data_IF_163629073150
#
_entry.id   IF_163629073150
#
_cell.length_a   1.000
_cell.length_b   1.000
_cell.length_c   1.000
_cell.angle_alpha   90.00
_cell.angle_beta   90.00
_cell.angle_gamma   90.00
#
_symmetry.space_group_name_H-M   'P 1'
#
loop_
_entity.id
_entity.type
_entity.pdbx_description
1 polymer ?
#
# COMPACT_ATOMS: atom_id res chain seq x y z
N UNK A 1 -0.34 -34.57 26.60
CA UNK A 1 -0.60 -32.54 26.99
C UNK A 1 0.90 -31.78 25.66
N UNK A 2 2.15 -31.96 26.29
CA UNK A 2 3.23 -31.41 25.71
C UNK A 2 3.56 -31.38 24.15
N UNK A 3 2.63 -32.34 23.07
CA UNK A 3 2.96 -32.53 21.89
C UNK A 3 1.46 -31.74 21.23
N UNK A 4 0.62 -31.71 21.99
CA UNK A 4 -0.95 -30.79 21.49
C UNK A 4 -0.85 -29.24 21.57
N UNK A 5 -0.12 -29.21 22.92
CA UNK A 5 0.57 -27.08 23.00
C UNK A 5 1.77 -26.95 21.66
N UNK A 6 2.36 -27.79 21.49
CA UNK A 6 3.36 -27.01 20.48
C UNK A 6 2.79 -27.59 19.29
N UNK A 7 1.70 -28.28 18.89
CA UNK A 7 1.34 -27.95 17.62
C UNK A 7 0.17 -26.95 17.30
N UNK A 8 -0.33 -26.59 18.50
CA UNK A 8 -1.50 -25.40 18.59
C UNK A 8 -0.74 -24.15 18.47
N UNK A 9 0.84 -23.65 19.26
CA UNK A 9 1.30 -23.18 19.24
C UNK A 9 2.30 -22.81 18.14
N UNK A 10 2.40 -23.61 17.06
CA UNK A 10 2.76 -23.88 15.91
C UNK A 10 1.87 -23.10 14.88
N UNK A 11 0.40 -23.68 14.82
CA UNK A 11 -0.87 -23.34 14.04
C UNK A 11 -0.88 -21.46 14.25
N UNK A 12 -0.18 -21.37 15.61
CA UNK A 12 -0.83 -19.84 16.04
C UNK A 12 0.48 -18.68 14.84
N UNK A 13 1.27 -19.79 15.03
CA UNK A 13 2.85 -18.54 14.47
C UNK A 13 2.26 -18.67 12.99
N UNK A 14 2.22 -19.93 12.82
CA UNK A 14 1.87 -19.94 11.07
C UNK A 14 0.74 -18.68 10.78
N UNK A 15 -0.53 -18.81 11.10
CA UNK A 15 -1.41 -18.09 10.70
C UNK A 15 -0.91 -16.09 11.30
N UNK A 16 -0.57 -16.03 12.30
CA UNK A 16 0.87 -14.73 12.52
C UNK A 16 1.64 -14.06 11.69
N UNK A 17 2.43 -15.22 10.60
CA UNK A 17 2.98 -15.02 9.70
C UNK A 17 2.77 -14.92 8.07
N UNK A 18 1.00 -15.52 8.17
CA UNK A 18 0.27 -14.93 7.00
C UNK A 18 -0.24 -13.48 7.11
N UNK A 19 -0.97 -12.86 8.55
CA UNK A 19 -1.06 -11.70 8.40
C UNK A 19 -0.46 -10.74 8.66
N UNK A 20 0.76 -10.68 9.06
CA UNK A 20 1.49 -9.66 9.84
C UNK A 20 2.24 -9.05 8.03
N UNK A 21 2.49 -7.77 8.01
CA UNK A 21 3.16 -6.97 6.64
C UNK A 21 5.07 -7.30 7.11
N UNK A 22 5.41 -7.59 6.15
CA UNK A 22 6.97 -7.77 6.15
C UNK A 22 7.16 -6.75 5.61
N UNK A 23 9.39 -6.44 6.15
CA UNK A 23 9.57 -5.30 5.98
C UNK A 23 9.38 -5.15 4.13
N UNK A 24 9.71 -3.81 4.03
CA UNK A 24 9.70 -3.05 2.17
C UNK A 24 10.76 -3.81 1.68
N UNK A 25 11.52 -4.03 1.19
CA UNK A 25 12.53 -3.80 0.49
C UNK A 25 12.84 -2.83 -0.58
N UNK A 26 13.60 -2.24 -1.35
CA UNK A 26 13.36 -1.29 -1.96
C UNK A 26 13.28 -1.48 -3.66
N UNK A 27 13.51 -2.70 -4.32
CA UNK A 27 12.49 -3.78 -5.03
C UNK A 27 11.07 -3.80 -5.34
N UNK A 28 10.53 -4.10 -3.99
CA UNK A 28 8.77 -4.21 -3.88
C UNK A 28 8.61 -2.63 -3.41
N UNK A 29 9.46 -1.11 -2.89
CA UNK A 29 8.87 -0.06 -2.84
C UNK A 29 9.05 0.56 -4.08
N UNK A 30 9.52 0.55 -4.94
CA UNK A 30 9.33 1.65 -6.22
C UNK A 30 8.93 0.63 -7.44
N UNK A 31 8.74 1.23 -8.28
CA UNK A 31 7.87 0.51 -9.73
C UNK A 31 6.62 1.40 -9.95
N UNK A 32 5.63 0.58 -10.66
CA UNK A 32 4.26 0.34 -10.53
C UNK A 32 3.20 -0.30 -9.93
N UNK A 33 1.94 0.77 -9.98
CA UNK A 33 1.22 0.63 -8.69
C UNK A 33 -0.63 0.66 -9.67
N UNK A 34 -0.76 -0.42 -9.74
CA UNK A 34 -2.51 -0.19 -10.40
C UNK A 34 -3.30 -0.44 -9.26
N UNK A 35 -4.29 0.83 -9.85
CA UNK A 35 -5.57 0.99 -9.20
C UNK A 35 -6.45 -0.20 -9.71
N UNK A 36 -6.87 -1.43 -9.32
CA UNK A 36 -7.05 -2.58 -9.65
C UNK A 36 -9.17 -2.42 -9.57
N UNK A 37 -9.25 -1.76 -8.09
CA UNK A 37 -10.54 -1.96 -7.37
C UNK A 37 -11.29 -0.86 -7.04
N UNK A 38 -11.17 0.08 -8.16
CA UNK A 38 -11.79 1.64 -8.51
C UNK A 38 -13.48 1.29 -8.36
N UNK A 39 -13.65 0.49 -9.02
CA UNK A 39 -15.30 -0.02 -8.94
C UNK A 39 -16.03 -0.58 -7.54
N UNK A 40 -15.13 -0.18 -6.17
CA UNK A 40 -15.97 -0.19 -5.00
C UNK A 40 -16.82 1.19 -4.73
N UNK A 41 -17.36 1.12 -3.73
CA UNK A 41 -18.23 2.24 -3.22
C UNK A 41 -17.20 3.47 -3.01
N UNK A 42 -17.55 4.42 -3.45
CA UNK A 42 -16.80 5.52 -2.99
C UNK A 42 -16.66 6.23 -1.78
N UNK A 43 -15.35 6.00 -0.95
CA UNK A 43 -15.09 6.32 0.49
C UNK A 43 -14.85 7.46 0.67
N UNK A 44 -13.72 8.23 -0.67
CA UNK A 44 -13.08 9.32 -0.48
C UNK A 44 -12.51 9.75 -1.26
N UNK A 45 -12.66 11.48 -1.49
CA UNK A 45 -12.54 12.39 -2.58
C UNK A 45 -11.12 12.25 -3.15
N UNK A 46 -9.92 12.10 -1.89
CA UNK A 46 -8.78 12.01 -2.07
C UNK A 46 -8.02 10.99 -2.77
N UNK A 47 -8.85 9.41 -3.47
CA UNK A 47 -8.29 8.48 -3.95
C UNK A 47 -9.19 7.99 -5.25
N UNK A 48 -8.30 7.85 -6.55
CA UNK A 48 -8.93 7.30 -7.46
C UNK A 48 -10.28 6.62 -7.52
N UNK A 49 -11.20 7.00 -7.80
CA UNK A 49 -12.34 5.94 -8.20
C UNK A 49 -12.82 5.61 -10.12
N UNK A 50 -11.46 5.77 -10.42
CA UNK A 50 -11.33 5.68 -11.86
C UNK A 50 -9.71 4.66 -11.99
N UNK A 51 -9.92 3.65 -13.04
CA UNK A 51 -8.43 2.95 -13.49
C UNK A 51 -6.96 4.17 -13.52
N UNK A 52 -6.01 3.92 -12.53
CA UNK A 52 -5.50 4.79 -12.47
C UNK A 52 -3.71 4.27 -11.94
N UNK A 53 -2.37 4.40 -12.56
CA UNK A 53 -0.98 3.65 -12.35
C UNK A 53 -0.49 4.59 -11.73
N UNK A 54 -0.21 4.71 -9.97
CA UNK A 54 0.73 5.30 -9.75
C UNK A 54 2.25 4.62 -9.74
N UNK A 55 3.08 5.64 -9.84
CA UNK A 55 4.31 5.18 -10.79
C UNK A 55 5.45 5.72 -9.62
N UNK A 56 6.20 5.49 -8.49
CA UNK A 56 6.94 5.69 -7.10
C UNK A 56 8.27 5.33 -7.93
N UNK A 57 9.12 6.54 -8.34
CA UNK A 57 10.36 6.81 -8.48
C UNK A 57 11.34 6.83 -7.20
N UNK A 58 12.92 6.11 -7.69
CA UNK A 58 13.56 5.95 -6.93
C UNK A 58 14.37 7.27 -6.32
N UNK A 59 14.18 8.60 -6.94
CA UNK A 59 14.69 9.88 -6.30
C UNK A 59 13.31 10.62 -5.51
N UNK A 60 12.40 9.72 -5.42
CA UNK A 60 11.26 10.57 -4.51
C UNK A 60 10.21 11.01 -4.97
N UNK A 61 10.08 11.12 -6.23
CA UNK A 61 9.05 11.35 -7.14
C UNK A 61 8.58 10.78 -7.69
N UNK A 62 7.22 11.06 -7.90
CA UNK A 62 5.85 9.54 -8.45
C UNK A 62 5.05 10.80 -9.35
N UNK A 63 4.39 9.86 -10.51
CA UNK A 63 3.15 9.95 -11.35
C UNK A 63 1.96 9.84 -10.97
N UNK A 64 0.98 9.98 -11.78
CA UNK A 64 0.23 8.96 -11.77
C UNK A 64 -1.42 10.51 -12.34
N UNK A 65 -2.25 9.45 -12.80
CA UNK A 65 -2.91 10.18 -13.83
C UNK A 65 -3.95 10.93 -13.11
N UNK A 66 -4.62 10.46 -11.36
CA UNK A 66 -5.35 11.24 -10.95
C UNK A 66 -4.87 12.34 -10.14
N UNK A 67 -3.71 11.92 -9.34
CA UNK A 67 -2.63 13.00 -8.95
C UNK A 67 -2.00 14.21 -9.58
N UNK A 68 -1.64 13.61 -10.39
CA UNK A 68 -0.13 14.39 -11.32
C UNK A 68 1.22 13.91 -11.16
N UNK A 69 1.77 15.06 -11.20
CA UNK A 69 3.49 14.55 -10.54
C UNK A 69 3.39 15.50 -9.01
N UNK A 70 4.32 14.47 -8.63
CA UNK A 70 4.56 14.73 -6.84
C UNK A 70 5.69 14.08 -6.42
N UNK A 71 5.89 14.59 -5.13
CA UNK A 71 7.15 14.21 -4.35
C UNK A 71 6.38 13.11 -3.40
N UNK A 72 7.47 11.87 -2.74
CA UNK A 72 6.93 11.31 -2.06
C UNK A 72 7.75 10.93 -0.90
N UNK A 73 7.38 10.66 0.85
CA UNK A 73 7.77 10.44 1.70
C UNK A 73 7.45 9.06 2.25
N UNK A 74 8.71 8.54 2.51
CA UNK A 74 8.23 6.65 3.26
C UNK A 74 8.53 6.67 4.56
N UNK A 75 8.05 6.43 5.19
CA UNK A 75 8.15 6.06 7.17
C UNK A 75 8.30 4.64 7.19
N UNK A 76 9.76 4.03 7.87
CA UNK A 76 9.57 2.78 8.28
C UNK A 76 9.23 2.68 9.30
N UNK A 77 8.15 1.81 9.87
CA UNK A 77 7.78 1.92 10.91
C UNK A 77 7.37 -0.22 11.29
N UNK A 78 6.37 -0.15 12.17
CA UNK A 78 5.50 -1.46 12.41
C UNK A 78 4.69 -1.41 10.86
N UNK A 79 4.21 -0.59 10.43
CA UNK A 79 3.54 -0.31 8.62
C UNK A 79 4.56 0.71 8.71
N UNK A 80 5.13 0.58 7.05
CA UNK A 80 5.86 0.95 6.11
C UNK A 80 4.85 1.97 5.80
N UNK A 81 4.46 3.41 6.09
CA UNK A 81 3.52 4.64 5.89
C UNK A 81 4.39 5.51 4.54
N UNK A 82 3.42 5.79 3.32
CA UNK A 82 3.92 6.31 2.73
C UNK A 82 3.12 7.61 2.50
N UNK A 83 3.47 8.91 2.63
CA UNK A 83 3.01 10.46 2.15
C UNK A 83 3.06 10.66 0.65
N UNK A 84 1.67 11.25 0.15
CA UNK A 84 2.23 11.52 -1.12
C UNK A 84 2.08 13.11 -1.39
N UNK A 85 2.89 13.89 -1.84
CA UNK A 85 2.66 15.28 -1.75
C UNK A 85 2.31 16.04 -3.14
N UNK A 86 1.30 16.65 -3.79
CA UNK A 86 0.84 17.03 -4.99
C UNK A 86 -0.12 18.52 -5.31
N UNK A 87 -0.19 18.93 -6.31
CA UNK A 87 -1.03 19.57 -6.34
C UNK A 87 -2.53 19.71 -6.98
N UNK A 88 -3.34 19.72 -6.39
CA UNK A 88 -4.84 19.72 -6.32
C UNK A 88 -5.26 21.17 -6.63
N UNK A 89 -5.88 21.30 -8.37
CA UNK A 89 -6.51 22.38 -8.30
C UNK A 89 -5.73 23.56 -8.17
N UNK A 90 -4.32 24.03 -8.26
CA UNK A 90 -3.79 24.80 -8.44
C UNK A 90 -2.93 25.17 -6.45
N UNK A 91 -3.16 24.25 -5.91
CA UNK A 91 -2.98 24.21 -4.14
C UNK A 91 -2.48 22.86 -4.13
N UNK A 92 -1.44 23.28 -3.13
CA UNK A 92 -0.77 21.93 -2.30
C UNK A 92 -1.22 21.05 -1.16
N UNK A 93 -1.91 20.06 -1.97
CA UNK A 93 -2.59 19.14 -1.29
C UNK A 93 -1.36 17.46 -0.72
N UNK A 94 -1.78 17.15 0.50
CA UNK A 94 -1.36 15.58 0.65
C UNK A 94 -1.80 14.55 0.88
N UNK A 95 -2.15 13.52 0.70
CA UNK A 95 -2.38 12.23 0.92
C UNK A 95 -1.23 11.38 2.23
N UNK A 96 -1.90 10.61 3.24
CA UNK A 96 -1.38 9.77 3.85
C UNK A 96 -1.88 8.52 3.69
N UNK A 97 -0.92 7.31 3.54
CA UNK A 97 -1.21 5.97 3.21
C UNK A 97 -0.27 4.95 4.01
N UNK A 98 -0.32 3.64 3.77
CA UNK A 98 0.55 2.26 4.09
C UNK A 98 0.64 1.56 2.95
N UNK A 99 1.87 0.81 3.04
CA UNK A 99 2.03 -0.24 1.98
C UNK A 99 1.61 -1.93 2.84
N UNK A 100 1.18 -2.19 2.15
CA UNK A 100 0.65 -3.96 2.77
C UNK A 100 1.70 -4.80 1.97
N UNK A 101 2.33 -5.56 2.70
CA UNK A 101 3.63 -6.80 2.28
C UNK A 101 3.60 -7.86 2.75
N UNK A 102 2.32 -8.24 2.51
CA UNK A 102 2.12 -9.85 3.37
C UNK A 102 3.18 -11.19 2.43
N UNK A 103 2.88 -12.04 3.18
CA UNK A 103 3.14 -12.93 2.89
C UNK A 103 2.61 -14.10 1.35
N UNK A 104 2.92 -14.22 -0.10
CA UNK A 104 2.48 -14.78 -1.25
C UNK A 104 1.05 -13.43 -1.76
N UNK A 105 1.32 -12.06 -1.24
CA UNK A 105 0.45 -11.21 -1.74
C UNK A 105 1.38 -10.09 -2.99
N UNK A 106 0.85 -9.65 -3.88
CA UNK A 106 1.57 -8.36 -3.84
C UNK A 106 1.47 -7.49 -3.37
N UNK A 107 2.79 -6.87 -3.16
CA UNK A 107 2.75 -5.32 -2.14
C UNK A 107 2.12 -4.56 -2.77
N UNK A 108 0.83 -3.84 -1.81
CA UNK A 108 0.10 -3.03 -1.72
C UNK A 108 -0.10 -1.59 -1.05
N UNK A 109 -0.74 -0.48 -1.92
CA UNK A 109 -0.53 0.30 -1.12
C UNK A 109 -2.15 1.12 -0.84
N UNK A 110 -2.56 0.88 0.60
CA UNK A 110 -4.00 0.47 0.40
C UNK A 110 -4.36 2.42 1.24
N UNK A 111 -5.71 2.55 0.13
CA UNK A 111 -5.61 3.89 -0.05
C UNK A 111 -7.41 3.74 1.37
N UNK A 112 -7.92 2.84 1.30
CA UNK A 112 -8.75 2.29 2.34
C UNK A 112 -8.98 1.19 2.51
N UNK A 113 -8.85 0.25 4.08
CA UNK A 113 -8.85 -0.85 4.35
C UNK A 113 -9.88 -1.68 4.24
N UNK A 114 -11.26 -0.55 4.84
CA UNK A 114 -12.55 -0.81 5.01
C UNK A 114 -12.99 -1.55 3.55
N UNK A 115 -13.07 -0.83 2.78
CA UNK A 115 -13.57 -0.91 1.57
C UNK A 115 -12.95 -0.93 -0.03
N UNK A 116 -11.75 -2.16 0.88
CA UNK A 116 -10.64 -2.78 0.09
C UNK A 116 -9.63 -2.08 -1.15
N UNK A 117 -9.87 -0.29 -0.61
CA UNK A 117 -9.69 -0.01 -2.16
C UNK A 117 -7.98 0.44 -1.94
N UNK A 118 -6.93 0.25 -2.93
CA UNK A 118 -5.80 -0.39 -2.86
C UNK A 118 -5.34 -0.05 -4.56
N UNK A 119 -3.92 0.17 -4.07
CA UNK A 119 -2.89 0.18 -5.48
C UNK A 119 -2.55 -0.89 -5.31
N UNK A 120 -2.35 -1.84 -6.30
CA UNK A 120 -1.51 -3.23 -6.29
C UNK A 120 0.01 -2.94 -7.20
N UNK A 121 0.64 -3.46 -6.49
CA UNK A 121 2.13 -3.23 -7.53
C UNK A 121 1.86 -4.25 -8.89
N UNK A 122 2.45 -4.03 -9.67
CA UNK A 122 2.07 -4.83 -11.69
C UNK A 122 3.53 -4.40 -11.88
N UNK A 123 4.58 -3.76 -11.29
CA UNK A 123 6.55 -4.24 -11.65
C UNK A 123 6.97 -3.68 -10.63
#
# INVERSE_FOLDING_TARGET
MKKGLKIFALGILVIILFTIDFPLKESTLYGRYANTNYQNPTCCVEAPHEPDTLILFRDGHFESKFYGKGRFEVSKGFETRIKLHYISNGVPASGNTYFSNQLFEKTKIILNADLNHVYTKID
#
